data_IF_058489155059
#
_entry.id   IF_058489155059
#
_cell.length_a   1.000
_cell.length_b   1.000
_cell.length_c   1.000
_cell.angle_alpha   90.00
_cell.angle_beta   90.00
_cell.angle_gamma   90.00
#
_symmetry.space_group_name_H-M   'P 1'
#
loop_
_entity.id
_entity.type
_entity.pdbx_description
1 polymer ?
#
# COMPACT_ATOMS: atom_id res chain seq x y z
N UNK A 1 -0.49 -18.26 0.98
CA UNK A 1 -0.62 -16.41 0.28
C UNK A 1 -0.88 -16.43 -1.17
N UNK A 2 -2.31 -16.13 -1.48
CA UNK A 2 -3.00 -16.09 -2.62
C UNK A 2 -2.02 -14.98 -3.34
N UNK A 3 -2.42 -15.34 -5.18
CA UNK A 3 -1.31 -14.14 -6.07
C UNK A 3 -2.19 -12.60 -5.92
N UNK A 4 -3.36 -12.95 -5.74
CA UNK A 4 -3.99 -11.42 -5.14
C UNK A 4 -3.48 -10.67 -4.24
N UNK A 5 -3.34 -11.47 -3.00
CA UNK A 5 -2.35 -11.03 -1.94
C UNK A 5 -1.23 -9.94 -1.68
N UNK A 6 -0.29 -10.13 -3.02
CA UNK A 6 0.39 -9.14 -3.68
C UNK A 6 -0.05 -7.93 -4.19
N UNK A 7 -1.30 -7.87 -4.40
CA UNK A 7 -1.79 -6.53 -5.28
C UNK A 7 -1.95 -5.44 -4.21
N UNK A 8 -1.53 -4.29 -3.81
CA UNK A 8 -1.17 -3.43 -3.21
C UNK A 8 -2.80 -2.15 -3.26
N UNK A 9 -3.69 -2.97 -4.03
CA UNK A 9 -4.80 -2.45 -4.50
C UNK A 9 -5.93 -3.32 -4.89
N UNK A 10 -6.87 -2.58 -3.86
CA UNK A 10 -8.39 -3.02 -4.25
C UNK A 10 -8.42 -4.15 -5.47
N UNK A 11 -8.50 -5.72 -4.97
CA UNK A 11 -8.16 -6.38 -6.27
C UNK A 11 -9.47 -7.48 -6.47
N UNK A 12 -9.93 -7.81 -7.10
CA UNK A 12 -10.44 -9.37 -7.20
C UNK A 12 -10.72 -10.23 -8.80
N UNK A 13 -10.39 -11.27 -8.96
CA UNK A 13 -10.42 -12.02 -10.04
C UNK A 13 -12.21 -12.48 -10.18
N UNK A 14 -12.84 -11.97 -11.46
CA UNK A 14 -13.89 -11.77 -11.70
C UNK A 14 -14.05 -13.21 -13.20
N UNK A 15 -14.98 -13.48 -13.49
CA UNK A 15 -15.23 -14.04 -14.69
C UNK A 15 -15.97 -12.50 -15.32
N UNK A 16 -16.49 -13.06 -16.64
CA UNK A 16 -17.11 -12.11 -18.14
C UNK A 16 -18.53 -11.72 -17.44
N UNK A 17 -19.07 -12.70 -16.69
CA UNK A 17 -20.49 -12.50 -16.38
C UNK A 17 -20.52 -11.48 -15.01
N UNK A 18 -19.48 -11.01 -14.36
CA UNK A 18 -19.08 -10.53 -13.13
C UNK A 18 -19.35 -11.27 -12.04
N UNK A 19 -19.45 -12.39 -12.11
CA UNK A 19 -18.67 -13.42 -11.16
C UNK A 19 -17.22 -13.03 -9.86
N UNK A 20 -17.62 -13.15 -8.95
CA UNK A 20 -16.29 -13.25 -8.23
C UNK A 20 -16.03 -14.65 -7.97
N UNK A 21 -14.80 -14.59 -8.02
CA UNK A 21 -13.71 -15.68 -8.16
C UNK A 21 -13.16 -15.74 -6.62
N UNK A 22 -12.77 -14.48 -6.28
CA UNK A 22 -12.25 -14.26 -4.64
C UNK A 22 -11.74 -12.64 -5.28
N UNK A 23 -11.73 -12.12 -4.09
CA UNK A 23 -10.52 -10.86 -3.37
C UNK A 23 -9.63 -10.43 -2.83
N UNK A 24 -8.79 -9.69 -2.77
CA UNK A 24 -7.51 -9.66 -1.34
C UNK A 24 -8.34 -8.63 -0.19
N UNK A 25 -7.80 -8.66 0.57
CA UNK A 25 -8.42 -8.03 1.65
C UNK A 25 -8.73 -6.65 1.79
N UNK A 26 -8.33 -5.49 0.93
CA UNK A 26 -8.63 -4.30 0.14
C UNK A 26 -9.76 -4.62 -0.17
N UNK A 27 -10.01 -5.29 -1.59
CA UNK A 27 -11.28 -5.08 -1.80
C UNK A 27 -12.77 -5.61 -1.23
N UNK A 28 -12.36 -6.71 -0.10
CA UNK A 28 -12.82 -6.97 1.33
C UNK A 28 -13.52 -5.86 1.33
N UNK A 29 -12.39 -4.79 1.83
CA UNK A 29 -12.92 -3.13 2.36
C UNK A 29 -13.49 -2.45 1.90
N UNK A 30 -12.96 -2.37 0.16
CA UNK A 30 -14.09 -1.75 -0.23
C UNK A 30 -15.70 -2.18 -0.22
N UNK A 31 -15.49 -3.38 -0.65
CA UNK A 31 -17.08 -4.06 -1.05
C UNK A 31 -17.72 -3.72 0.45
N UNK A 32 -17.39 -3.75 1.82
CA UNK A 32 -17.89 -3.64 3.37
C UNK A 32 -18.69 -1.77 2.76
N UNK A 33 -17.68 -1.29 2.75
CA UNK A 33 -17.85 -0.13 2.70
C UNK A 33 -18.80 0.69 1.61
N UNK A 34 -19.31 -0.19 0.40
CA UNK A 34 -20.22 -0.61 -0.27
C UNK A 34 -21.76 -1.08 0.44
N UNK A 35 -21.62 -1.63 1.86
CA UNK A 35 -22.64 -2.36 2.37
C UNK A 35 -22.34 -3.81 2.36
N UNK A 36 -21.56 -4.49 1.64
CA UNK A 36 -21.44 -6.24 1.26
C UNK A 36 -19.84 -7.00 2.09
N UNK A 37 -19.93 -7.45 3.04
CA UNK A 37 -19.06 -7.97 3.48
C UNK A 37 -18.09 -9.18 2.64
N UNK A 38 -19.25 -10.23 2.03
CA UNK A 38 -18.90 -10.97 1.08
C UNK A 38 -19.59 -10.86 -0.20
N UNK A 39 -19.18 -10.58 -0.91
CA UNK A 39 -19.90 -10.24 -2.44
C UNK A 39 -19.58 -11.47 -3.13
N UNK A 40 -20.52 -11.56 -4.01
CA UNK A 40 -20.72 -12.72 -4.70
C UNK A 40 -20.27 -12.87 -6.13
N UNK A 41 -21.02 -11.22 -6.73
CA UNK A 41 -20.93 -10.57 -7.69
C UNK A 41 -19.81 -9.11 -7.90
N UNK A 42 -19.74 -8.17 -8.93
CA UNK A 42 -19.39 -7.76 -9.29
C UNK A 42 -20.39 -6.22 -8.89
N UNK A 43 -21.31 -6.67 -9.34
CA UNK A 43 -22.34 -5.69 -9.38
C UNK A 43 -22.96 -5.48 -8.00
N UNK A 44 -22.66 -5.88 -6.57
CA UNK A 44 -22.70 -5.82 -5.30
C UNK A 44 -21.80 -4.50 -4.86
N UNK A 45 -20.31 -4.23 -5.51
CA UNK A 45 -19.84 -3.37 -5.28
C UNK A 45 -19.64 -1.95 -6.16
N UNK A 46 -20.19 -2.37 -7.37
CA UNK A 46 -20.68 -1.71 -8.80
C UNK A 46 -21.43 -1.34 -9.33
N UNK A 47 -22.37 -0.03 -9.57
CA UNK A 47 -23.78 -0.89 -10.39
C UNK A 47 -23.52 -1.46 -11.42
N UNK A 48 -24.66 -1.89 -11.93
CA UNK A 48 -25.25 -2.85 -13.01
C UNK A 48 -24.32 -2.49 -14.32
N UNK A 49 -24.43 -0.98 -14.94
CA UNK A 49 -23.60 -0.92 -15.89
C UNK A 49 -22.26 -1.13 -15.86
N UNK A 50 -21.23 -0.51 -14.93
CA UNK A 50 -19.94 -0.40 -14.93
C UNK A 50 -19.48 -1.66 -14.52
N UNK A 51 -20.34 -2.72 -13.58
CA UNK A 51 -20.29 -4.30 -13.56
C UNK A 51 -20.28 -5.11 -14.83
N UNK A 52 -21.03 -4.71 -15.60
CA UNK A 52 -21.54 -5.37 -17.48
C UNK A 52 -20.21 -4.70 -18.11
N UNK A 53 -19.42 -3.30 -18.04
CA UNK A 53 -18.73 -3.02 -18.58
C UNK A 53 -17.38 -3.95 -18.55
N UNK A 54 -17.03 -3.82 -17.03
CA UNK A 54 -15.78 -4.62 -17.05
C UNK A 54 -16.17 -5.93 -17.21
N UNK A 55 -17.17 -6.88 -17.29
CA UNK A 55 -17.46 -7.92 -17.58
C UNK A 55 -17.20 -8.26 -19.35
N UNK A 56 -17.50 -7.28 -19.63
CA UNK A 56 -17.38 -7.19 -21.34
C UNK A 56 -15.87 -6.57 -21.58
N UNK A 57 -14.96 -5.86 -20.81
CA UNK A 57 -13.33 -5.80 -20.78
C UNK A 57 -12.76 -7.05 -20.58
N UNK A 58 -13.20 -8.08 -19.73
CA UNK A 58 -12.87 -9.84 -19.25
C UNK A 58 -12.98 -10.71 -20.65
N UNK A 59 -14.17 -9.98 -21.61
CA UNK A 59 -14.49 -10.76 -22.40
C UNK A 59 -13.64 -10.57 -23.74
N UNK A 60 -12.91 -9.25 -23.70
CA UNK A 60 -11.77 -9.02 -24.81
C UNK A 60 -12.42 -7.71 -25.77
N UNK A 61 -13.19 -7.15 -25.12
CA UNK A 61 -13.38 -5.55 -24.96
C UNK A 61 -12.90 -4.78 -24.84
N UNK A 62 -12.61 -3.05 -24.69
CA UNK A 62 -12.09 -1.73 -24.26
C UNK A 62 -12.49 -2.02 -22.88
N UNK A 63 -11.39 -1.88 -21.70
CA UNK A 63 -11.70 -1.43 -20.80
C UNK A 63 -12.08 -0.43 -20.13
N UNK A 64 -13.49 -0.27 -19.50
CA UNK A 64 -13.52 1.52 -18.66
C UNK A 64 -12.46 1.96 -18.00
N UNK A 65 -11.81 2.94 -18.60
CA UNK A 65 -11.38 4.02 -17.58
C UNK A 65 -11.80 4.40 -16.04
N UNK A 66 -12.60 4.08 -16.09
CA UNK A 66 -13.23 4.66 -14.30
C UNK A 66 -14.78 3.70 -14.27
N UNK A 67 -15.14 3.65 -13.06
CA UNK A 67 -16.34 2.59 -12.77
C UNK A 67 -16.43 3.63 -11.25
N UNK A 68 -17.91 3.79 -11.47
CA UNK A 68 -18.90 4.18 -10.03
C UNK A 68 -19.30 2.77 -9.11
N UNK A 69 -18.65 3.19 -8.05
CA UNK A 69 -18.88 2.45 -6.81
C UNK A 69 -20.52 2.40 -6.67
N UNK A 70 -21.04 1.66 -6.10
CA UNK A 70 -22.22 1.43 -5.17
C UNK A 70 -22.36 2.72 -4.46
N UNK A 71 -20.99 3.55 -3.53
CA UNK A 71 -21.30 4.38 -2.65
C UNK A 71 -21.30 5.70 -3.39
N UNK A 72 -21.05 5.31 -4.94
CA UNK A 72 -21.58 7.18 -5.62
C UNK A 72 -20.29 7.34 -5.90
N UNK A 73 -19.02 7.27 -5.32
CA UNK A 73 -17.75 7.54 -6.00
C UNK A 73 -17.58 7.08 -6.97
N UNK A 74 -16.43 7.80 -7.64
CA UNK A 74 -15.97 7.29 -9.16
C UNK A 74 -14.58 7.08 -8.53
N UNK A 75 -14.14 5.96 -9.41
CA UNK A 75 -12.63 5.30 -9.25
C UNK A 75 -12.41 4.70 -10.31
N UNK A 76 -10.57 5.02 -11.12
CA UNK A 76 -9.94 4.70 -12.01
C UNK A 76 -10.01 2.98 -11.67
N UNK A 77 -10.38 2.23 -13.05
CA UNK A 77 -9.93 0.44 -12.73
C UNK A 77 -9.40 0.28 -13.90
N UNK A 78 -8.48 -0.68 -13.61
CA UNK A 78 -7.97 -1.54 -14.62
C UNK A 78 -8.37 -2.99 -15.03
N UNK A 79 -8.87 -3.51 -16.13
CA UNK A 79 -9.35 -5.03 -16.26
C UNK A 79 -8.15 -5.45 -17.09
N UNK A 80 -7.17 -6.68 -16.85
CA UNK A 80 -6.43 -7.56 -16.98
C UNK A 80 -7.45 -8.97 -17.42
N UNK A 81 -7.62 -8.62 -18.52
CA UNK A 81 -8.34 -9.91 -19.15
C UNK A 81 -7.28 -11.58 -19.26
N UNK A 82 -7.41 -12.60 -18.54
CA UNK A 82 -6.32 -13.78 -18.58
C UNK A 82 -7.00 -14.64 -19.24
N UNK A 83 -6.23 -15.34 -20.23
CA UNK A 83 -6.84 -16.29 -21.21
C UNK A 83 -6.24 -17.78 -20.60
N UNK A 84 -7.27 -18.47 -20.24
CA UNK A 84 -6.87 -19.92 -19.90
C UNK A 84 -7.15 -20.51 -21.03
N UNK A 85 -7.21 -20.29 -22.32
CA UNK A 85 -7.52 -21.52 -23.01
C UNK A 85 -8.65 -21.61 -23.75
N UNK A 86 -8.85 -22.97 -23.77
CA UNK A 86 -10.20 -24.06 -24.16
C UNK A 86 -10.98 -23.58 -22.66
N UNK A 87 -11.93 -22.64 -22.41
CA UNK A 87 -12.71 -22.16 -20.89
C UNK A 87 -13.15 -20.54 -21.03
N UNK A 88 -13.92 -20.89 -19.58
CA UNK A 88 -14.35 -19.60 -19.49
C UNK A 88 -13.41 -18.20 -19.08
N UNK A 89 -13.68 -17.10 -19.53
CA UNK A 89 -12.35 -16.16 -19.84
C UNK A 89 -12.74 -15.23 -18.38
N UNK A 90 -11.27 -15.16 -17.41
CA UNK A 90 -11.43 -14.50 -16.05
C UNK A 90 -10.85 -13.12 -16.61
N UNK A 91 -10.87 -12.03 -15.37
CA UNK A 91 -10.34 -10.69 -15.38
C UNK A 91 -10.04 -10.61 -14.01
N UNK A 92 -8.65 -9.88 -13.96
CA UNK A 92 -8.04 -9.31 -12.62
C UNK A 92 -8.69 -8.21 -13.17
N UNK A 93 -9.69 -8.05 -12.12
CA UNK A 93 -9.75 -6.05 -11.75
C UNK A 93 -9.50 -5.05 -10.38
N UNK A 94 -8.61 -4.30 -11.18
CA UNK A 94 -7.71 -3.42 -10.16
C UNK A 94 -8.73 -2.06 -9.68
N UNK A 95 -9.19 -1.86 -8.81
CA UNK A 95 -10.00 -0.67 -8.54
C UNK A 95 -8.88 0.90 -7.90
N UNK A 96 -8.59 1.74 -8.63
CA UNK A 96 -7.76 2.77 -7.91
C UNK A 96 -8.62 3.60 -6.76
N UNK A 97 -8.44 3.61 -5.37
CA UNK A 97 -9.16 4.61 -4.65
C UNK A 97 -8.34 5.67 -3.89
N UNK A 98 -8.69 6.71 -3.51
CA UNK A 98 -7.98 8.02 -3.42
C UNK A 98 -7.85 7.54 -2.00
N UNK A 99 -7.68 7.05 -1.48
CA UNK A 99 -7.26 6.36 -0.19
C UNK A 99 -6.35 4.88 -0.28
N UNK A 100 -5.94 4.59 -0.80
CA UNK A 100 -5.38 3.64 -1.45
C UNK A 100 -3.88 4.47 -1.98
N UNK A 101 -4.47 5.90 -3.20
CA UNK A 101 -3.50 6.89 -3.15
C UNK A 101 -2.81 7.59 -2.14
N UNK A 102 -3.45 7.83 -1.27
CA UNK A 102 -2.72 8.35 0.06
C UNK A 102 -1.72 8.43 0.79
N UNK A 103 -2.41 6.47 1.11
CA UNK A 103 -1.96 5.78 1.87
C UNK A 103 -0.29 5.31 1.57
N UNK A 104 -0.19 5.23 -0.07
CA UNK A 104 0.98 5.16 -1.00
C UNK A 104 1.67 6.30 -1.32
N UNK A 105 0.93 7.54 -1.07
CA UNK A 105 2.02 8.82 -1.13
C UNK A 105 2.29 8.75 0.28
N UNK A 106 1.91 8.94 1.19
CA UNK A 106 2.20 8.98 2.95
C UNK A 106 3.78 7.74 2.92
N UNK A 107 3.13 6.75 2.67
CA UNK A 107 3.94 5.25 2.54
C UNK A 107 5.27 5.79 2.15
N UNK A 108 5.12 5.71 0.51
CA UNK A 108 6.65 6.81 -0.36
C UNK A 108 7.15 7.79 0.73
N UNK A 109 6.49 8.70 1.33
CA UNK A 109 6.97 10.05 1.99
C UNK A 109 7.87 9.62 2.76
N UNK A 110 6.91 8.51 3.81
CA UNK A 110 8.27 7.88 5.18
C UNK A 110 9.04 6.91 4.71
N UNK A 111 9.33 6.61 3.48
CA UNK A 111 10.48 5.94 3.12
C UNK A 111 11.65 6.61 2.82
N UNK A 112 11.19 7.71 1.87
CA UNK A 112 12.07 8.73 1.22
C UNK A 112 12.61 9.44 3.28
N UNK A 113 11.98 10.08 3.85
CA UNK A 113 11.99 10.82 5.06
C UNK A 113 13.17 9.51 6.23
N UNK A 114 12.99 8.19 5.91
CA UNK A 114 13.36 7.52 6.26
C UNK A 114 15.24 7.14 5.95
N UNK A 115 15.06 7.16 4.39
CA UNK A 115 16.21 7.28 3.86
C UNK A 115 17.63 8.41 4.17
N UNK A 116 16.67 9.47 3.84
CA UNK A 116 17.51 10.80 4.32
C UNK A 116 17.61 11.08 5.57
N UNK A 117 16.83 10.53 6.74
CA UNK A 117 17.63 11.02 8.18
C UNK A 117 18.48 9.58 8.27
N UNK A 118 18.40 8.93 8.03
CA UNK A 118 19.13 7.38 8.23
C UNK A 118 20.93 7.58 8.08
N UNK A 119 21.59 8.52 6.62
CA UNK A 119 22.46 8.94 6.16
C UNK A 119 22.99 9.90 7.26
N UNK A 120 22.70 11.62 7.89
CA UNK A 120 22.93 12.38 9.17
C UNK A 120 22.91 10.91 10.48
N UNK A 121 22.13 10.74 10.58
CA UNK A 121 21.80 9.92 11.62
C UNK A 121 23.17 9.18 12.06
N UNK A 122 23.41 8.66 11.19
CA UNK A 122 24.43 7.32 11.31
C UNK A 122 25.82 8.21 11.41
N UNK A 123 25.75 9.42 10.36
CA UNK A 123 27.27 10.15 10.67
C UNK A 123 27.07 11.13 11.89
N UNK A 124 26.08 11.02 12.46
CA UNK A 124 26.20 11.95 13.50
C UNK A 124 26.83 11.39 14.91
N UNK A 125 26.43 9.88 14.86
CA UNK A 125 26.12 8.71 15.78
C UNK A 125 27.66 8.40 15.96
N UNK A 126 28.15 8.12 14.78
CA UNK A 126 29.62 7.85 14.00
C UNK A 126 30.75 8.61 14.68
N UNK A 127 30.44 9.78 14.33
CA UNK A 127 31.07 11.16 15.04
C UNK A 127 31.58 10.86 16.01
N UNK A 128 30.35 11.24 17.11
CA UNK A 128 29.98 11.34 18.13
C UNK A 128 31.13 10.20 19.12
N UNK A 129 30.76 8.81 18.93
CA UNK A 129 31.72 7.77 19.17
C UNK A 129 32.89 7.71 19.08
N UNK A 130 33.04 8.28 17.81
CA UNK A 130 34.48 8.41 17.48
C UNK A 130 35.25 8.99 18.35
N UNK A 131 34.63 10.49 18.36
CA UNK A 131 35.16 11.48 19.51
C UNK A 131 35.21 11.09 20.79
N UNK A 132 34.37 10.35 20.92
CA UNK A 132 34.44 9.99 22.55
C UNK A 132 35.58 8.51 23.06
N UNK A 133 36.10 7.63 21.65
CA UNK A 133 36.85 6.58 21.81
C UNK A 133 38.20 7.53 22.03
N UNK A 134 38.24 8.25 20.90
CA UNK A 134 39.56 8.87 20.08
C UNK A 134 40.46 10.25 21.31
N UNK A 135 39.35 10.46 21.93
CA UNK A 135 39.68 11.53 22.78
C UNK A 135 39.29 11.23 24.27
N UNK A 136 39.99 10.51 25.00
CA UNK A 136 39.87 10.16 26.47
C UNK A 136 40.28 11.14 27.61
N UNK A 137 40.75 12.41 27.07
CA UNK A 137 41.03 13.74 27.51
C UNK A 137 40.09 14.50 27.25
N UNK A 138 38.97 14.38 27.08
CA UNK A 138 37.68 15.54 26.75
C UNK A 138 36.82 16.01 27.65
N UNK A 139 36.79 16.95 28.01
CA UNK A 139 36.15 18.07 29.28
C UNK A 139 34.99 17.14 29.61
N UNK A 140 34.41 16.87 30.81
CA UNK A 140 33.55 16.26 30.94
C UNK A 140 32.12 16.77 30.65
N UNK A 141 32.15 17.84 30.27
CA UNK A 141 30.76 18.44 29.83
C UNK A 141 30.46 18.37 28.34
N UNK A 142 32.35 18.04 28.09
CA UNK A 142 31.87 17.78 26.62
C UNK A 142 31.34 16.59 25.88
N UNK A 143 31.59 15.54 27.18
CA UNK A 143 31.33 14.20 27.34
C UNK A 143 29.94 14.04 26.97
N UNK A 144 29.23 14.94 28.49
CA UNK A 144 28.16 14.77 28.82
C UNK A 144 26.90 15.46 27.01
N UNK A 145 27.59 16.41 26.92
CA UNK A 145 26.86 16.78 25.39
C UNK A 145 26.86 15.81 24.62
N UNK A 146 28.04 14.76 24.60
CA UNK A 146 28.17 14.14 23.18
C UNK A 146 27.41 12.82 23.54
N UNK A 147 26.89 12.31 24.24
CA UNK A 147 25.91 11.37 25.40
C UNK A 147 24.92 11.54 24.85
N UNK A 148 24.31 13.06 24.95
CA UNK A 148 23.09 13.66 24.90
C UNK A 148 22.91 13.43 23.36
N UNK A 149 24.00 13.65 22.56
CA UNK A 149 23.53 13.70 21.16
C UNK A 149 23.16 12.27 20.42
N UNK A 150 24.05 11.05 21.40
CA UNK A 150 23.78 9.54 21.38
C UNK A 150 22.83 9.25 21.47
N UNK A 151 22.13 9.54 22.69
CA UNK A 151 20.92 9.40 23.21
C UNK A 151 19.28 9.77 22.56
N UNK A 152 20.12 10.93 21.64
CA UNK A 152 18.72 11.74 20.74
C UNK A 152 19.14 10.65 19.29
N UNK A 153 19.55 10.70 18.83
CA UNK A 153 19.89 9.89 17.73
C UNK A 153 19.92 8.20 17.74
N UNK A 154 19.41 7.87 18.83
CA UNK A 154 19.03 6.19 19.13
C UNK A 154 17.60 6.76 19.19
N UNK A 155 17.23 7.42 20.13
CA UNK A 155 15.60 7.88 20.27
C UNK A 155 15.00 7.92 18.61
N UNK A 156 15.36 8.46 18.15
CA UNK A 156 14.78 9.31 16.86
C UNK A 156 14.78 7.91 15.52
N UNK A 157 15.75 7.22 15.59
CA UNK A 157 16.31 6.11 15.25
C UNK A 157 14.97 4.61 15.39
N UNK A 158 15.16 4.69 16.75
CA UNK A 158 13.84 3.83 17.04
C UNK A 158 12.48 4.47 16.86
N UNK A 159 12.00 5.74 16.64
CA UNK A 159 11.42 5.91 16.17
C UNK A 159 10.98 6.09 15.17
N UNK A 160 11.53 6.42 13.57
CA UNK A 160 11.68 5.49 12.85
C UNK A 160 11.46 4.65 11.98
N UNK A 161 12.11 3.75 13.19
CA UNK A 161 12.36 2.01 12.96
C UNK A 161 10.73 1.70 13.60
N UNK A 162 10.19 1.94 14.56
CA UNK A 162 8.70 1.71 15.08
C UNK A 162 7.62 2.39 13.78
N UNK A 163 7.97 3.36 13.57
CA UNK A 163 6.94 4.29 12.61
C UNK A 163 6.80 2.95 11.16
N UNK A 164 7.88 1.76 10.98
CA UNK A 164 8.22 0.94 9.89
C UNK A 164 7.05 -0.08 10.20
N UNK A 165 7.20 -0.67 11.40
CA UNK A 165 6.01 -1.62 11.55
C UNK A 165 4.76 -1.20 11.53
N UNK A 166 4.17 -0.02 12.01
CA UNK A 166 2.88 0.24 12.10
C UNK A 166 2.60 0.51 10.48
N UNK A 167 3.39 0.76 9.46
CA UNK A 167 2.87 0.33 7.94
C UNK A 167 2.94 -0.79 7.35
N UNK A 168 3.89 -2.03 7.72
CA UNK A 168 3.73 -3.01 7.46
C UNK A 168 2.78 -4.21 7.91
N UNK A 169 2.14 -3.75 9.01
CA UNK A 169 0.42 -4.13 9.72
C UNK A 169 -0.31 -3.83 8.85
#
# INVERSE_FOLDING_TARGET
>A
MALLDLIERPAAAVTEEGKLLGGNALFGALAARCGHDAPERLAEVLPEEDARAVGNAVAGGDPPATVRLRDGREAPVRVQAIDAGEGPRYGLVVIETEETSSRRAAARACAALRHELAGPLTAILGTAEMLLVQRPDLPREVRDRLGEILDNCGRISEIITRARRAHDD
#
